data_IF_021170939101
#
_entry.id   IF_021170939101
#
_cell.length_a   1.000
_cell.length_b   1.000
_cell.length_c   1.000
_cell.angle_alpha   90.00
_cell.angle_beta   90.00
_cell.angle_gamma   90.00
#
_symmetry.space_group_name_H-M   'P 1'
#
loop_
_entity.id
_entity.type
_entity.pdbx_description
1 polymer ?
#
# COMPACT_ATOMS: atom_id res chain seq x y z
N UNK A 1 -15.10 7.67 -17.36
CA UNK A 1 -14.54 6.13 -16.76
C UNK A 1 -13.08 5.97 -16.33
N UNK A 2 -12.93 6.26 -14.69
CA UNK A 2 -11.74 6.08 -14.86
C UNK A 2 -10.55 4.26 -14.76
N UNK A 3 -9.29 4.70 -14.87
CA UNK A 3 -8.13 3.42 -15.08
C UNK A 3 -8.93 2.17 -14.12
N UNK A 4 -9.32 1.02 -14.04
CA UNK A 4 -9.69 0.19 -13.37
C UNK A 4 -8.33 -1.28 -14.11
N UNK A 5 -8.01 -1.95 -12.54
CA UNK A 5 -7.13 -2.98 -13.05
C UNK A 5 -7.50 -4.48 -12.70
N UNK A 6 -7.01 -5.65 -12.69
CA UNK A 6 -7.40 -6.83 -12.74
C UNK A 6 -7.39 -6.61 -10.79
N UNK A 7 -8.46 -7.41 -10.55
CA UNK A 7 -8.67 -7.33 -8.93
C UNK A 7 -7.45 -8.71 -7.80
N UNK A 8 -7.04 -8.26 -6.99
CA UNK A 8 -5.75 -8.98 -6.69
C UNK A 8 -6.69 -9.35 -5.48
N UNK A 9 -6.06 -10.89 -5.62
CA UNK A 9 -6.54 -11.83 -4.46
C UNK A 9 -5.65 -11.81 -3.01
N UNK A 10 -6.61 -12.08 -1.85
CA UNK A 10 -6.01 -11.63 -0.66
C UNK A 10 -5.32 -13.33 -0.30
N UNK A 11 -4.31 -13.26 -0.96
CA UNK A 11 -3.43 -14.38 -0.82
C UNK A 11 -1.73 -13.80 -0.94
N UNK A 12 -1.15 -14.03 0.32
CA UNK A 12 0.42 -14.24 0.68
C UNK A 12 1.92 -13.94 -0.27
N UNK A 13 1.44 -15.11 -1.55
CA UNK A 13 2.25 -15.72 -2.47
C UNK A 13 1.83 -14.83 -3.58
N UNK A 14 0.69 -13.95 -4.06
CA UNK A 14 0.41 -13.31 -4.64
C UNK A 14 0.86 -12.27 -4.82
N UNK A 15 0.75 -11.71 -3.03
CA UNK A 15 0.66 -9.92 -2.61
C UNK A 15 2.76 -10.17 -3.01
N UNK A 16 3.30 -11.04 -2.70
CA UNK A 16 4.81 -11.41 -2.90
C UNK A 16 5.59 -11.33 -4.03
N UNK A 17 4.67 -11.71 -5.42
CA UNK A 17 4.88 -11.42 -6.66
C UNK A 17 5.11 -9.95 -7.60
N UNK A 18 4.77 -9.19 -6.20
CA UNK A 18 5.18 -8.00 -6.57
C UNK A 18 6.40 -7.08 -6.25
N UNK A 19 7.04 -8.00 -5.93
CA UNK A 19 8.87 -7.62 -5.47
C UNK A 19 9.53 -8.04 -6.36
N UNK A 20 9.21 -9.38 -7.19
CA UNK A 20 10.20 -10.33 -7.67
C UNK A 20 10.17 -10.11 -8.95
N UNK A 21 9.52 -9.19 -9.96
CA UNK A 21 9.72 -8.87 -11.19
C UNK A 21 9.22 -8.22 -11.79
N UNK A 22 10.66 -7.11 -11.69
CA UNK A 22 11.04 -5.60 -12.12
C UNK A 22 11.93 -5.83 -12.90
N UNK A 23 11.87 -5.51 -14.30
CA UNK A 23 12.92 -5.51 -15.52
C UNK A 23 13.27 -3.56 -15.36
N UNK A 24 14.55 -3.37 -15.42
CA UNK A 24 15.18 -2.38 -14.78
C UNK A 24 15.22 -0.81 -16.79
N UNK A 25 14.30 -0.18 -16.34
CA UNK A 25 14.48 0.76 -17.14
C UNK A 25 15.26 1.98 -16.76
N UNK A 26 15.71 2.64 -17.42
CA UNK A 26 16.40 4.05 -16.79
C UNK A 26 15.87 5.11 -17.21
N UNK A 27 15.60 6.56 -16.27
CA UNK A 27 15.68 7.89 -16.48
C UNK A 27 15.89 8.66 -15.36
N UNK A 28 16.30 9.94 -15.89
CA UNK A 28 17.11 10.78 -15.16
C UNK A 28 16.17 11.77 -14.61
N UNK A 29 16.67 12.55 -13.47
CA UNK A 29 15.49 13.48 -12.44
C UNK A 29 16.46 14.75 -12.87
N UNK A 30 15.55 15.67 -12.37
CA UNK A 30 15.77 16.99 -11.84
C UNK A 30 14.94 17.48 -10.65
N UNK A 31 15.26 18.14 -9.70
CA UNK A 31 14.75 18.56 -8.18
C UNK A 31 14.50 20.26 -7.85
N UNK A 32 13.62 20.38 -7.09
CA UNK A 32 13.65 21.22 -6.42
C UNK A 32 12.37 21.66 -4.80
N UNK A 33 12.77 21.76 -3.90
CA UNK A 33 11.96 21.34 -2.76
C UNK A 33 11.56 22.80 -2.28
N UNK A 34 10.07 22.40 -1.33
CA UNK A 34 9.96 23.02 -0.10
C UNK A 34 8.81 22.80 0.84
N UNK A 35 8.66 22.83 2.06
CA UNK A 35 7.69 23.29 3.24
C UNK A 35 7.33 21.95 4.19
N UNK A 36 7.65 22.05 5.53
CA UNK A 36 7.10 20.97 6.53
C UNK A 36 6.00 21.01 6.77
N UNK A 37 5.18 19.94 6.53
CA UNK A 37 4.20 19.57 7.53
C UNK A 37 3.90 18.17 8.34
N UNK A 38 3.03 18.14 9.06
CA UNK A 38 3.46 17.19 10.01
C UNK A 38 2.29 15.89 9.11
N UNK A 39 1.91 16.53 7.77
CA UNK A 39 1.55 15.05 6.95
C UNK A 39 3.00 13.91 6.35
N UNK A 40 4.23 15.18 6.38
CA UNK A 40 5.80 14.29 5.86
C UNK A 40 6.09 13.37 6.70
N UNK A 41 5.55 12.64 8.01
CA UNK A 41 6.14 11.21 8.24
C UNK A 41 5.30 10.12 8.03
N UNK A 42 4.43 10.37 7.46
CA UNK A 42 3.26 8.83 6.89
C UNK A 42 3.28 8.80 5.37
N UNK A 43 4.23 8.35 4.76
CA UNK A 43 3.63 7.75 3.17
C UNK A 43 2.37 7.86 3.06
N UNK A 44 1.46 8.40 2.24
CA UNK A 44 0.15 8.01 2.16
C UNK A 44 -0.35 8.27 0.69
N UNK A 45 -0.58 7.61 0.20
CA UNK A 45 -1.00 7.56 -1.67
C UNK A 45 -2.58 7.39 -1.44
N UNK A 46 -3.33 8.16 -2.30
CA UNK A 46 -4.48 8.10 -2.90
C UNK A 46 -4.90 6.35 -3.08
N UNK A 47 -5.83 6.15 -3.33
CA UNK A 47 -6.72 5.26 -4.55
C UNK A 47 -7.63 5.95 -5.26
N UNK A 48 -7.13 6.16 -6.51
CA UNK A 48 -7.64 6.26 -7.96
C UNK A 48 -8.15 5.69 -8.58
N UNK A 49 -7.05 4.48 -8.73
CA UNK A 49 -7.60 3.35 -9.73
C UNK A 49 -8.50 2.53 -8.99
N UNK A 50 -9.68 2.05 -10.11
CA UNK A 50 -10.60 0.65 -9.24
C UNK A 50 -9.48 -0.82 -9.06
N UNK A 51 -9.66 -1.61 -8.57
CA UNK A 51 -9.14 -2.28 -7.80
C UNK A 51 -7.79 -2.67 -7.91
N UNK A 52 -7.03 -1.47 -7.71
CA UNK A 52 -5.69 -1.44 -7.25
C UNK A 52 -5.23 -1.32 -5.43
N UNK A 53 -6.57 -1.48 -4.68
CA UNK A 53 -6.63 -1.69 -3.32
C UNK A 53 -5.19 -2.43 -2.64
N UNK A 54 -5.29 -3.22 -3.33
CA UNK A 54 -3.81 -4.48 -3.02
C UNK A 54 -2.87 -3.91 -2.82
N UNK A 55 -2.29 -3.25 -4.37
CA UNK A 55 -0.91 -2.94 -4.42
C UNK A 55 -0.79 -1.87 -3.85
N UNK A 56 -1.76 -0.30 -3.12
CA UNK A 56 -1.58 0.66 -2.48
C UNK A 56 -1.60 0.27 -1.12
N UNK A 57 -1.97 -0.83 -0.83
CA UNK A 57 -1.72 -1.53 0.53
C UNK A 57 -0.19 -1.43 0.72
N UNK A 58 0.15 -2.62 -0.15
CA UNK A 58 1.62 -2.69 -0.43
C UNK A 58 2.46 -1.39 -0.68
N UNK A 59 2.05 -0.47 -1.20
CA UNK A 59 3.05 0.66 -1.16
C UNK A 59 2.66 1.45 0.20
N UNK A 60 1.54 1.46 0.72
CA UNK A 60 2.12 1.58 2.02
C UNK A 60 2.52 1.48 2.97
N UNK A 61 2.28 -0.28 3.09
CA UNK A 61 3.08 -1.08 4.05
C UNK A 61 4.56 -0.62 4.00
N UNK A 62 5.20 -0.61 2.46
CA UNK A 62 6.81 -0.78 2.10
C UNK A 62 7.19 0.68 2.82
N UNK A 63 6.53 1.69 2.29
CA UNK A 63 7.14 3.07 2.34
C UNK A 63 6.78 3.52 3.98
N UNK A 64 5.90 2.93 4.55
CA UNK A 64 6.05 3.52 6.15
C UNK A 64 6.87 2.14 7.01
N UNK A 65 7.44 1.35 6.29
CA UNK A 65 8.63 0.66 6.89
C UNK A 65 9.91 0.95 6.70
N UNK A 66 10.43 1.79 5.39
CA UNK A 66 11.43 2.37 4.83
C UNK A 66 12.61 2.23 5.83
N UNK A 67 12.35 2.62 7.05
CA UNK A 67 13.63 2.92 7.86
C UNK A 67 13.66 1.57 8.64
N UNK A 68 12.80 0.51 8.11
CA UNK A 68 13.38 -0.83 9.18
C UNK A 68 13.72 -1.30 7.83
N UNK A 69 13.46 -1.33 6.35
CA UNK A 69 13.56 -2.17 5.41
C UNK A 69 14.71 -1.39 4.44
N UNK A 70 16.11 -2.58 3.93
CA UNK A 70 16.57 -1.79 3.16
C UNK A 70 16.07 -2.31 1.68
N UNK A 71 15.68 -1.14 1.21
CA UNK A 71 15.43 -1.51 -0.37
C UNK A 71 16.80 -1.52 -0.83
N UNK A 72 16.55 -2.04 -2.29
CA UNK A 72 17.65 -2.48 -3.20
C UNK A 72 17.86 -1.25 -4.09
N UNK A 73 18.66 -0.79 -4.16
CA UNK A 73 19.05 0.33 -4.43
C UNK A 73 19.18 0.43 -6.57
N UNK A 74 18.10 1.04 -6.74
CA UNK A 74 17.90 0.91 -8.35
C UNK A 74 16.67 0.02 -8.34
N UNK A 75 16.00 -0.63 -7.40
CA UNK A 75 14.86 -1.00 -7.40
C UNK A 75 13.76 -0.80 -7.95
N UNK A 76 12.45 -1.02 -8.03
CA UNK A 76 11.17 -0.33 -8.78
C UNK A 76 10.63 0.65 -7.37
N UNK A 77 10.79 -0.07 -6.08
CA UNK A 77 9.81 1.01 -4.82
C UNK A 77 11.13 2.01 -4.20
N UNK A 78 12.95 1.25 -4.77
CA UNK A 78 13.63 2.44 -4.36
C UNK A 78 13.80 3.63 -5.05
N UNK A 79 13.46 3.25 -6.12
CA UNK A 79 13.02 4.78 -7.62
C UNK A 79 11.86 5.38 -7.36
N UNK A 80 10.92 4.48 -6.96
CA UNK A 80 9.35 4.84 -6.72
C UNK A 80 9.36 5.76 -5.27
N UNK A 81 10.07 6.05 -4.32
CA UNK A 81 9.58 6.14 -3.37
C UNK A 81 10.67 7.73 -3.14
N UNK A 82 11.90 7.31 -3.97
CA UNK A 82 12.49 9.07 -4.21
C UNK A 82 11.92 9.19 -5.10
N UNK A 83 11.03 9.45 -6.18
CA UNK A 83 10.54 9.95 -6.83
C UNK A 83 9.06 11.08 -6.49
N UNK A 84 8.18 10.53 -5.51
CA UNK A 84 7.06 10.59 -4.98
C UNK A 84 7.17 11.61 -3.86
N UNK A 85 8.29 11.64 -2.83
CA UNK A 85 8.98 11.60 -1.36
C UNK A 85 8.25 13.10 -1.44
N UNK A 86 8.30 14.09 -2.25
CA UNK A 86 7.64 15.37 -2.11
C UNK A 86 6.45 15.71 -2.98
N UNK A 87 5.76 14.62 -3.17
CA UNK A 87 4.09 14.47 -4.08
C UNK A 87 3.66 14.67 -2.90
N UNK A 88 2.60 15.40 -2.92
CA UNK A 88 0.98 14.92 -2.23
C UNK A 88 0.33 13.61 -2.62
N UNK A 89 -0.18 13.06 -1.50
CA UNK A 89 -1.32 12.05 -1.72
C UNK A 89 -2.27 11.65 -2.78
N UNK A 90 -2.56 13.31 -3.83
CA UNK A 90 -3.59 12.85 -4.90
C UNK A 90 -2.29 12.78 -6.14
N UNK A 91 -0.87 13.85 -6.10
CA UNK A 91 -0.14 13.59 -6.60
C UNK A 91 0.45 12.34 -7.44
N UNK A 92 0.78 11.54 -5.73
CA UNK A 92 1.17 10.23 -5.44
C UNK A 92 0.11 9.27 -6.52
N UNK A 93 -1.07 9.60 -6.36
CA UNK A 93 -2.00 8.62 -6.86
C UNK A 93 -2.30 9.00 -8.32
N UNK A 94 -2.10 9.82 -9.12
CA UNK A 94 -1.69 10.12 -10.59
C UNK A 94 -0.61 9.86 -10.76
N UNK A 95 0.56 9.72 -10.12
CA UNK A 95 2.16 9.19 -10.60
C UNK A 95 1.46 8.03 -10.58
N UNK A 96 1.30 6.65 -9.75
CA UNK A 96 0.86 5.24 -9.73
C UNK A 96 -0.49 4.94 -10.54
N UNK A 97 -0.77 6.13 -11.30
CA UNK A 97 -1.94 5.75 -12.02
C UNK A 97 -1.22 5.78 -13.93
N UNK A 98 -0.53 6.47 -13.90
CA UNK A 98 0.22 6.26 -14.98
C UNK A 98 1.71 5.58 -15.05
N UNK A 99 1.96 4.65 -14.27
CA UNK A 99 2.91 4.00 -13.75
C UNK A 99 2.71 2.37 -14.54
N UNK A 100 2.73 2.33 -15.99
CA UNK A 100 2.83 1.24 -16.03
C UNK A 100 3.74 0.11 -16.00
N UNK A 101 4.62 0.54 -14.82
CA UNK A 101 5.59 -0.71 -14.53
C UNK A 101 5.05 -1.43 -13.31
N UNK A 102 4.39 -0.39 -12.83
CA UNK A 102 3.72 -0.88 -11.71
C UNK A 102 1.86 -1.86 -12.12
N UNK A 103 1.71 -1.02 -12.90
CA UNK A 103 0.33 -2.12 -13.92
C UNK A 103 0.79 -3.47 -14.45
N UNK A 104 1.67 -3.65 -14.66
CA UNK A 104 2.28 -4.67 -15.58
C UNK A 104 2.60 -5.87 -14.02
N UNK A 105 3.45 -5.39 -13.50
CA UNK A 105 3.62 -6.43 -12.12
C UNK A 105 2.25 -6.59 -11.28
N UNK A 106 1.34 -5.58 -11.13
CA UNK A 106 0.24 -5.66 -10.57
C UNK A 106 -0.79 -6.84 -11.35
N UNK A 107 -0.91 -6.49 -12.14
CA UNK A 107 -1.36 -7.42 -13.68
C UNK A 107 -1.01 -9.22 -13.81
N UNK A 108 0.96 -9.56 -13.40
CA UNK A 108 0.97 -10.24 -13.53
C UNK A 108 0.47 -11.18 -11.77
N UNK A 109 0.53 -10.50 -10.75
CA UNK A 109 0.30 -10.98 -9.86
C UNK A 109 -1.27 -11.27 -9.85
N UNK A 110 -1.66 -10.79 -10.06
CA UNK A 110 -3.46 -10.55 -9.86
C UNK A 110 -3.79 -12.39 -10.75
N UNK A 111 -3.24 -12.15 -12.01
CA UNK A 111 -3.11 -13.36 -12.87
C UNK A 111 -2.74 -14.37 -12.21
N UNK A 112 -1.66 -14.53 -11.23
CA UNK A 112 -1.22 -15.58 -10.87
C UNK A 112 -2.08 -16.51 -9.50
N UNK A 113 -2.82 -15.29 -9.13
CA UNK A 113 -4.09 -16.30 -8.39
C UNK A 113 -4.56 -17.05 -8.55
N UNK A 114 -5.21 -18.13 -7.55
CA UNK A 114 -5.68 -19.53 -7.92
C UNK A 114 -7.05 -18.86 -7.79
N UNK A 115 -7.99 -17.66 -8.06
CA UNK A 115 -9.75 -17.09 -8.04
C UNK A 115 -9.57 -16.69 -9.30
N UNK A 116 -10.82 -16.67 -10.12
CA UNK A 116 -11.25 -16.30 -11.30
C UNK A 116 -10.82 -14.88 -10.76
N UNK A 117 -10.64 -13.59 -12.19
CA UNK A 117 -10.25 -12.70 -11.75
C UNK A 117 -11.37 -11.83 -12.28
N UNK A 118 -12.70 -12.62 -12.95
CA UNK A 118 -13.82 -11.90 -13.60
C UNK A 118 -14.92 -11.92 -12.35
N UNK A 119 -14.71 -11.76 -11.13
CA UNK A 119 -15.50 -11.86 -9.92
C UNK A 119 -15.40 -10.45 -9.67
N UNK A 120 -17.00 -9.90 -9.56
CA UNK A 120 -17.15 -8.54 -8.95
C UNK A 120 -16.67 -8.38 -7.45
N UNK A 121 -15.45 -8.09 -7.05
CA UNK A 121 -15.13 -8.18 -5.43
C UNK A 121 -15.54 -7.29 -4.81
N UNK A 122 -16.04 -7.15 -4.01
CA UNK A 122 -16.37 -5.78 -2.74
C UNK A 122 -15.63 -5.62 -1.72
N UNK A 123 -14.82 -6.41 -1.43
CA UNK A 123 -13.47 -6.38 -0.22
C UNK A 123 -12.69 -5.38 -0.64
N UNK A 124 -11.87 -4.93 0.60
CA UNK A 124 -10.99 -3.98 0.48
C UNK A 124 -10.09 -3.76 1.33
N UNK A 125 -8.87 -3.68 0.85
CA UNK A 125 -7.34 -3.49 2.00
C UNK A 125 -7.26 -1.99 2.19
N UNK A 126 -6.65 -2.05 3.20
CA UNK A 126 -6.08 -1.25 4.44
C UNK A 126 -5.27 -1.39 4.97
N UNK A 127 -4.14 -0.55 4.90
CA UNK A 127 -2.69 -1.00 5.27
C UNK A 127 -2.71 -0.49 7.39
N UNK A 128 -2.15 -1.21 7.98
CA UNK A 128 -1.61 -0.58 9.26
C UNK A 128 -0.40 -0.54 9.35
N UNK A 129 0.03 0.54 9.77
CA UNK A 129 1.32 1.19 10.04
C UNK A 129 1.88 1.53 11.71
N UNK A 130 2.68 1.93 11.82
CA UNK A 130 3.81 2.28 13.52
C UNK A 130 4.24 3.40 12.58
N UNK A 131 4.09 4.50 12.88
CA UNK A 131 4.98 5.76 12.35
C UNK A 131 4.92 6.86 13.53
N UNK A 132 6.16 7.06 13.85
CA UNK A 132 6.92 7.67 15.02
C UNK A 132 6.25 7.44 16.41
N UNK A 133 5.84 6.05 16.44
CA UNK A 133 5.27 6.11 17.75
C UNK A 133 3.78 5.83 17.78
N UNK A 134 3.27 6.09 16.14
CA UNK A 134 1.68 6.14 16.74
C UNK A 134 1.32 4.82 15.70
N UNK A 135 0.03 4.61 15.97
CA UNK A 135 -0.74 3.58 14.84
C UNK A 135 -1.55 4.29 13.78
N UNK A 136 -1.19 3.98 12.59
CA UNK A 136 -2.46 4.71 11.53
C UNK A 136 -2.61 3.52 10.74
N UNK A 137 -3.97 3.57 10.30
CA UNK A 137 -4.84 2.88 8.84
C UNK A 137 -4.56 3.62 8.26
N UNK A 138 -4.07 3.58 6.89
CA UNK A 138 -3.95 3.76 5.33
C UNK A 138 -5.07 3.35 4.95
N UNK A 139 -5.89 3.89 4.50
CA UNK A 139 -7.26 3.72 3.05
C UNK A 139 -7.20 4.81 2.45
N UNK A 140 -6.84 3.51 1.31
CA UNK A 140 -6.51 4.78 -0.18
C UNK A 140 -7.72 6.15 -0.45
N UNK A 141 -8.90 4.99 0.13
CA UNK A 141 -10.29 6.05 -0.12
C UNK A 141 -10.37 6.77 0.43
N UNK A 142 -9.79 6.98 1.79
CA UNK A 142 -9.91 7.98 2.54
C UNK A 142 -9.11 9.54 2.20
N UNK A 143 -9.37 10.33 3.22
CA UNK A 143 -9.13 11.74 3.09
C UNK A 143 -7.17 12.22 3.19
N UNK A 144 -7.26 11.34 4.31
CA UNK A 144 -5.62 11.30 5.10
C UNK A 144 -5.80 10.16 5.65
N UNK A 145 -4.87 9.95 6.30
CA UNK A 145 -4.18 8.49 7.28
C UNK A 145 -5.26 8.92 8.82
N UNK A 146 -5.59 7.82 9.36
CA UNK A 146 -6.77 7.38 10.20
C UNK A 146 -5.39 7.26 11.62
N UNK A 147 -5.28 8.56 12.91
CA UNK A 147 -4.63 7.60 13.92
C UNK A 147 -5.44 6.67 14.60
N UNK A 148 -4.60 5.93 15.63
CA UNK A 148 -5.75 5.56 16.23
C UNK A 148 -4.77 5.66 17.59
N UNK A 149 -3.80 6.04 17.89
CA UNK A 149 -3.33 6.65 19.10
C UNK A 149 -1.98 5.42 19.23
N UNK A 150 -1.35 5.43 20.32
CA UNK A 150 0.63 5.22 20.43
C UNK A 150 0.44 3.99 20.32
N UNK A 151 1.32 3.95 19.72
CA UNK A 151 1.80 2.22 19.25
C UNK A 151 3.51 2.30 19.37
N UNK A 152 4.02 0.84 18.78
CA UNK A 152 5.24 1.06 18.83
C UNK A 152 5.44 -0.06 17.64
N UNK A 153 7.03 -0.31 17.05
CA UNK A 153 7.21 -2.03 16.20
C UNK A 153 6.97 -3.42 17.13
N UNK A 154 7.16 -2.84 18.71
CA UNK A 154 6.85 -4.11 19.44
C UNK A 154 5.01 -4.17 19.75
N UNK A 155 4.44 -3.44 19.58
CA UNK A 155 3.00 -3.47 19.68
C UNK A 155 2.18 -3.36 18.82
N UNK A 156 2.67 -3.28 17.68
CA UNK A 156 1.62 -2.45 16.08
C UNK A 156 0.20 -3.72 16.15
N UNK A 157 1.21 -5.20 16.28
CA UNK A 157 0.49 -6.28 15.94
C UNK A 157 -0.94 -6.25 16.69
N UNK A 158 -0.65 -6.05 18.35
CA UNK A 158 -1.57 -6.13 19.18
C UNK A 158 -2.43 -4.70 18.95
N UNK A 159 -1.76 -3.94 18.66
CA UNK A 159 -2.95 -2.37 18.31
C UNK A 159 -3.20 -2.81 17.66
N UNK A 160 -2.78 -3.22 16.03
CA UNK A 160 -3.79 -2.95 15.09
C UNK A 160 -5.22 -4.17 14.98
N UNK A 161 -4.80 -5.05 15.60
CA UNK A 161 -5.65 -6.46 15.98
C UNK A 161 -6.90 -5.47 17.33
N UNK A 162 -6.23 -4.67 17.95
CA UNK A 162 -7.94 -4.37 18.49
C UNK A 162 -8.92 -3.47 17.54
N UNK A 163 -8.23 -2.54 16.45
CA UNK A 163 -9.01 -1.66 15.98
C UNK A 163 -9.81 -2.81 14.87
N UNK A 164 -8.66 -4.02 14.19
CA UNK A 164 -9.43 -4.92 13.64
C UNK A 164 -10.52 -5.92 14.01
N UNK A 165 -10.44 -6.13 15.02
CA UNK A 165 -11.48 -6.88 15.99
C UNK A 165 -12.99 -5.83 16.52
N UNK A 166 -12.25 -4.93 16.57
CA UNK A 166 -13.44 -3.75 17.21
C UNK A 166 -14.45 -3.81 15.58
N UNK A 167 -13.88 -3.39 14.05
CA UNK A 167 -14.06 -3.11 12.93
C UNK A 167 -14.99 -4.85 12.51
N UNK A 168 -14.49 -5.63 13.15
CA UNK A 168 -15.04 -7.38 12.46
C UNK A 168 -16.81 -7.38 13.48
N UNK A 169 -16.50 -6.56 14.70
CA UNK A 169 -17.23 -6.95 15.54
C UNK A 169 -18.79 -5.93 14.97
N UNK A 170 -18.46 -4.77 14.37
CA UNK A 170 -19.62 -3.58 13.52
C UNK A 170 -20.09 -5.09 12.33
N UNK A 171 -19.77 -5.96 11.76
CA UNK A 171 -20.24 -6.80 10.62
C UNK A 171 -20.03 -7.85 11.08
N UNK A 172 -21.13 -8.40 12.31
CA UNK A 172 -21.69 -9.62 12.98
C UNK A 172 -22.02 -10.64 11.66
N UNK A 173 -22.60 -10.32 11.38
CA UNK A 173 -22.98 -11.31 9.74
C UNK A 173 -22.16 -11.85 8.33
N UNK A 174 -20.74 -10.91 9.15
CA UNK A 174 -19.68 -11.29 7.60
C UNK A 174 -18.58 -12.45 7.91
N UNK A 175 -18.30 -13.27 7.09
CA UNK A 175 -16.92 -14.08 7.47
C UNK A 175 -15.84 -13.53 6.83
N UNK A 176 -16.06 -12.70 5.77
CA UNK A 176 -14.99 -12.42 5.06
C UNK A 176 -14.31 -11.26 5.11
N UNK A 177 -13.20 -11.76 6.00
CA UNK A 177 -12.18 -11.33 6.49
C UNK A 177 -10.51 -11.73 5.77
N UNK A 178 -9.58 -10.85 5.75
CA UNK A 178 -8.19 -11.33 5.80
C UNK A 178 -7.19 -10.30 6.21
N UNK A 179 -6.25 -11.22 7.21
CA UNK A 179 -5.34 -9.97 7.24
C UNK A 179 -4.22 -10.74 7.41
N UNK A 180 -3.46 -10.24 6.72
CA UNK A 180 -1.84 -10.26 6.14
C UNK A 180 -0.60 -9.55 6.88
N UNK A 181 0.92 -9.96 7.15
CA UNK A 181 1.31 -9.51 7.66
C UNK A 181 2.97 -9.15 6.77
N UNK A 182 3.17 -8.09 6.66
CA UNK A 182 4.74 -7.53 5.62
C UNK A 182 5.73 -7.76 7.11
N UNK A 183 6.38 -9.37 6.81
CA UNK A 183 7.85 -9.44 7.86
C UNK A 183 9.02 -9.76 6.83
N UNK A 184 10.21 -9.74 7.85
CA UNK A 184 11.17 -10.19 7.69
C UNK A 184 11.13 -11.46 7.68
N UNK A 185 11.65 -12.27 6.08
CA UNK A 185 12.13 -13.95 6.37
C UNK A 185 13.53 -14.02 7.21
#
# INVERSE_FOLDING_TARGET
MGKRWIPLEANPDVMNQQDEKVEEYDASATSTAGGKDSSKKVYFTKQTVGNACGTVGVIHAIGNAASDIKLVEGSYFDRFYKQTADMDPVQRAVFLEEDDEMEGAHAVAATAGDTDVNVEVNEHFVCFSCVDGELYELDGRKSKPISHGPSSPETLLQDAAKVIKARIATNPNSLNFNVMVLSKQ
#
